data_IF_385877266104
#
_entry.id   IF_385877266104
#
_cell.length_a   1.000
_cell.length_b   1.000
_cell.length_c   1.000
_cell.angle_alpha   90.00
_cell.angle_beta   90.00
_cell.angle_gamma   90.00
#
_symmetry.space_group_name_H-M   'P 1'
#
loop_
_entity.id
_entity.type
_entity.pdbx_description
1 polymer ?
#
# COMPACT_ATOMS: atom_id res chain seq x y z
N UNK A 1 18.48 -12.21 -38.54
CA UNK A 1 16.85 -12.30 -37.50
C UNK A 1 16.98 -13.38 -36.83
N UNK A 2 17.66 -13.27 -35.71
CA UNK A 2 17.48 -14.64 -34.50
C UNK A 2 16.15 -14.75 -33.99
N UNK A 3 14.96 -15.10 -34.13
CA UNK A 3 14.14 -15.52 -33.09
C UNK A 3 14.59 -16.24 -32.07
N UNK A 4 14.80 -15.45 -31.02
CA UNK A 4 15.58 -15.90 -29.83
C UNK A 4 14.25 -16.85 -28.98
N UNK A 5 14.51 -18.05 -29.16
CA UNK A 5 13.73 -18.98 -28.78
C UNK A 5 13.68 -18.53 -27.10
N UNK A 6 12.77 -18.27 -26.70
CA UNK A 6 12.67 -18.22 -24.94
C UNK A 6 12.50 -19.68 -24.56
N UNK A 7 13.44 -19.78 -23.53
CA UNK A 7 13.62 -21.14 -22.96
C UNK A 7 12.20 -21.40 -22.03
N UNK A 8 11.83 -22.50 -21.76
CA UNK A 8 11.54 -22.74 -20.04
C UNK A 8 11.87 -21.95 -19.11
N UNK A 9 12.87 -22.60 -19.08
CA UNK A 9 13.35 -21.69 -18.15
C UNK A 9 13.46 -19.86 -17.61
N UNK A 10 13.41 -19.33 -18.77
CA UNK A 10 13.28 -17.56 -18.72
C UNK A 10 11.74 -17.27 -18.57
N UNK A 11 10.95 -18.15 -19.03
CA UNK A 11 9.10 -18.27 -18.35
C UNK A 11 9.37 -18.05 -16.99
N UNK A 12 9.97 -19.41 -16.37
CA UNK A 12 9.84 -19.52 -14.96
C UNK A 12 10.53 -18.30 -14.19
N UNK A 13 11.48 -18.26 -15.01
CA UNK A 13 12.14 -17.04 -13.97
C UNK A 13 10.99 -15.24 -14.52
N UNK A 14 10.79 -15.19 -15.27
CA UNK A 14 9.54 -13.85 -15.67
C UNK A 14 8.60 -14.57 -14.63
N UNK A 15 8.31 -15.64 -14.72
CA UNK A 15 6.82 -15.55 -13.67
C UNK A 15 7.50 -15.58 -12.15
N UNK A 16 8.46 -16.05 -11.68
CA UNK A 16 8.83 -15.81 -10.44
C UNK A 16 9.15 -14.01 -10.01
N UNK A 17 9.38 -13.67 -11.28
CA UNK A 17 9.96 -11.89 -10.89
C UNK A 17 8.25 -11.40 -10.87
N UNK A 18 7.00 -11.99 -11.64
CA UNK A 18 5.87 -11.57 -11.54
C UNK A 18 5.33 -11.62 -10.49
N UNK A 19 5.45 -12.67 -10.01
CA UNK A 19 5.23 -12.98 -8.55
C UNK A 19 5.50 -12.16 -7.04
N UNK A 20 6.73 -11.96 -7.63
CA UNK A 20 7.16 -10.80 -6.48
C UNK A 20 7.01 -9.57 -6.75
N UNK A 21 6.14 -8.88 -7.96
CA UNK A 21 5.42 -7.97 -8.54
C UNK A 21 4.25 -7.51 -7.51
N UNK A 22 3.43 -8.87 -7.47
CA UNK A 22 2.78 -9.08 -7.18
C UNK A 22 1.61 -9.33 -8.40
N UNK A 23 2.08 -9.61 -9.43
CA UNK A 23 1.06 -9.78 -10.35
C UNK A 23 0.86 -11.66 -10.85
N UNK A 24 -0.29 -11.44 -10.05
CA UNK A 24 -0.11 -13.16 -10.33
C UNK A 24 -1.02 -13.49 -11.68
N UNK A 25 -1.91 -12.15 -12.17
CA UNK A 25 -2.33 -12.58 -13.63
C UNK A 25 -1.33 -12.90 -14.44
N UNK A 26 -0.47 -12.41 -14.97
CA UNK A 26 1.15 -12.53 -15.35
C UNK A 26 2.04 -13.52 -15.38
N UNK A 27 1.99 -13.89 -13.74
CA UNK A 27 2.71 -15.13 -13.46
C UNK A 27 1.97 -16.16 -14.08
N UNK A 28 0.86 -16.49 -13.87
CA UNK A 28 0.23 -17.51 -14.26
C UNK A 28 0.80 -17.92 -15.81
N UNK A 29 0.58 -16.71 -16.73
CA UNK A 29 0.04 -16.76 -18.13
C UNK A 29 2.12 -17.45 -18.17
N UNK A 30 2.81 -16.64 -17.60
CA UNK A 30 4.21 -16.71 -17.90
C UNK A 30 4.43 -18.65 -17.45
N UNK A 31 4.09 -18.91 -16.58
CA UNK A 31 4.40 -20.76 -15.59
C UNK A 31 3.68 -21.49 -16.72
N UNK A 32 2.33 -21.00 -17.39
CA UNK A 32 1.67 -22.04 -18.32
C UNK A 32 2.44 -21.81 -19.67
N UNK A 33 3.03 -21.49 -19.95
CA UNK A 33 3.53 -20.65 -21.15
C UNK A 33 5.06 -21.36 -21.29
N UNK A 34 5.95 -21.69 -19.91
CA UNK A 34 6.84 -22.93 -19.51
C UNK A 34 6.51 -24.13 -19.57
N UNK A 35 5.04 -24.48 -19.00
CA UNK A 35 4.60 -25.46 -19.26
C UNK A 35 4.25 -26.07 -20.45
N UNK A 36 3.70 -25.18 -21.15
CA UNK A 36 3.56 -25.62 -22.59
C UNK A 36 4.91 -26.31 -23.42
N UNK A 37 5.92 -25.52 -22.96
CA UNK A 37 7.23 -26.00 -23.38
C UNK A 37 7.75 -27.40 -23.15
N UNK A 38 7.76 -27.05 -21.35
CA UNK A 38 8.39 -28.28 -20.36
C UNK A 38 7.25 -28.70 -20.29
N UNK A 39 6.32 -29.74 -20.00
CA UNK A 39 4.92 -30.28 -19.10
C UNK A 39 5.07 -30.63 -17.92
N UNK A 40 6.91 -31.27 -17.94
CA UNK A 40 6.87 -31.99 -16.39
C UNK A 40 7.92 -31.09 -15.61
N UNK A 41 8.32 -29.57 -16.29
CA UNK A 41 8.99 -29.10 -15.15
C UNK A 41 8.74 -28.85 -14.04
N UNK A 42 9.07 -29.00 -12.64
CA UNK A 42 8.86 -29.00 -11.11
C UNK A 42 8.90 -27.39 -11.00
N UNK A 43 9.92 -26.79 -11.07
CA UNK A 43 9.97 -25.29 -10.90
C UNK A 43 8.56 -24.53 -11.63
N UNK A 44 8.34 -25.34 -12.73
CA UNK A 44 6.73 -24.33 -13.47
C UNK A 44 5.61 -24.55 -13.01
N UNK A 45 6.15 -25.95 -12.78
CA UNK A 45 4.38 -26.47 -11.43
C UNK A 45 4.49 -25.92 -10.24
N UNK A 46 5.21 -25.63 -9.59
CA UNK A 46 5.42 -25.43 -8.53
C UNK A 46 5.35 -23.33 -8.29
N UNK A 47 5.55 -22.99 -9.60
CA UNK A 47 5.15 -21.51 -9.81
C UNK A 47 3.93 -21.19 -9.84
N UNK A 48 3.12 -22.34 -10.51
CA UNK A 48 2.08 -22.25 -10.84
C UNK A 48 0.91 -22.81 -9.57
N UNK A 49 1.45 -22.91 -9.01
CA UNK A 49 0.74 -23.59 -7.34
C UNK A 49 0.63 -22.55 -6.41
N UNK A 50 1.84 -21.30 -6.41
CA UNK A 50 2.16 -20.52 -5.62
C UNK A 50 1.29 -19.43 -6.26
N UNK A 51 0.76 -19.08 -7.55
CA UNK A 51 0.06 -18.26 -8.30
C UNK A 51 -1.52 -19.02 -8.06
N UNK A 52 -2.02 -19.69 -7.70
CA UNK A 52 -3.17 -20.10 -7.65
C UNK A 52 -4.00 -20.36 -6.29
N UNK A 53 -5.15 -19.31 -6.46
CA UNK A 53 -5.72 -19.59 -5.46
C UNK A 53 -6.46 -20.38 -4.76
N UNK A 54 -7.63 -20.50 -5.89
CA UNK A 54 -8.26 -22.29 -5.17
C UNK A 54 -7.31 -23.45 -4.46
N UNK A 55 -7.95 -23.63 -3.59
CA UNK A 55 -6.80 -24.78 -3.02
C UNK A 55 -6.71 -26.09 -3.52
N UNK A 56 -8.13 -26.48 -4.39
CA UNK A 56 -8.46 -27.42 -5.08
C UNK A 56 -7.52 -27.75 -6.06
N UNK A 57 -7.01 -26.80 -6.92
CA UNK A 57 -6.13 -26.37 -8.33
C UNK A 57 -4.87 -26.41 -7.36
N UNK A 58 -4.33 -25.74 -6.49
CA UNK A 58 -3.37 -25.70 -5.90
C UNK A 58 -2.63 -27.35 -5.55
N UNK A 59 -3.67 -28.21 -5.21
CA UNK A 59 -3.84 -29.28 -4.98
C UNK A 59 -3.02 -30.12 -6.23
N UNK A 60 -3.45 -30.34 -7.34
CA UNK A 60 -3.85 -30.79 -8.27
C UNK A 60 -2.01 -30.65 -8.89
N UNK A 61 -2.04 -29.40 -9.39
CA UNK A 61 -0.65 -28.73 -9.65
C UNK A 61 0.67 -29.43 -8.13
N UNK A 62 0.35 -29.67 -7.10
CA UNK A 62 1.57 -29.85 -6.17
C UNK A 62 1.81 -31.77 -6.26
N UNK A 63 0.59 -32.37 -6.67
CA UNK A 63 0.52 -33.73 -6.95
C UNK A 63 1.22 -34.56 -8.29
N UNK A 64 0.85 -32.82 -9.25
CA UNK A 64 1.99 -33.30 -10.36
C UNK A 64 3.33 -33.02 -10.70
N UNK A 65 3.66 -31.44 -9.64
CA UNK A 65 4.76 -32.06 -9.01
C UNK A 65 5.94 -32.81 -8.55
N UNK A 66 4.96 -33.55 -7.31
CA UNK A 66 5.48 -34.32 -6.75
C UNK A 66 5.73 -35.68 -8.11
N UNK A 67 4.51 -35.66 -8.77
CA UNK A 67 4.86 -36.86 -9.83
C UNK A 67 6.26 -37.48 -10.58
N UNK A 68 6.79 -35.81 -10.81
CA UNK A 68 7.97 -36.11 -11.59
C UNK A 68 8.98 -35.85 -10.83
N UNK A 69 9.10 -35.26 -9.41
CA UNK A 69 10.28 -35.45 -8.61
C UNK A 69 9.47 -35.74 -6.68
N UNK A 70 9.36 -36.82 -6.51
CA UNK A 70 8.83 -37.43 -5.16
C UNK A 70 9.95 -37.01 -4.21
N UNK A 71 10.85 -36.63 -4.48
CA UNK A 71 12.09 -36.46 -3.19
C UNK A 71 11.75 -35.09 -2.63
N UNK A 72 11.16 -33.78 -3.40
CA UNK A 72 11.02 -32.48 -3.36
C UNK A 72 9.99 -31.99 -1.98
N UNK A 73 10.64 -31.18 -1.23
CA UNK A 73 10.70 -30.90 0.20
C UNK A 73 9.97 -29.85 0.12
N UNK A 74 9.72 -29.39 -0.75
CA UNK A 74 8.77 -27.90 -1.01
C UNK A 74 7.71 -28.27 -1.11
N UNK A 75 7.77 -29.29 -2.69
CA UNK A 75 6.37 -29.64 -2.99
C UNK A 75 5.45 -30.16 -1.77
N UNK A 76 6.08 -31.37 -0.90
CA UNK A 76 5.37 -31.94 0.09
C UNK A 76 5.14 -31.22 0.61
N UNK A 77 5.55 -30.05 1.70
CA UNK A 77 5.28 -29.46 2.89
C UNK A 77 4.26 -28.78 2.61
N UNK A 78 4.03 -27.91 0.87
CA UNK A 78 3.04 -26.99 0.94
C UNK A 78 1.55 -28.00 0.37
N UNK A 79 2.06 -28.75 0.08
CA UNK A 79 0.85 -29.65 0.35
C UNK A 79 0.17 -30.22 1.30
N UNK A 80 0.72 -30.58 2.58
CA UNK A 80 0.49 -31.07 3.42
C UNK A 80 -0.31 -29.62 4.45
N UNK A 81 0.19 -28.31 4.16
CA UNK A 81 -0.64 -26.97 4.44
C UNK A 81 -1.88 -27.06 3.40
N UNK A 82 -1.89 -27.18 2.27
CA UNK A 82 -3.12 -26.97 1.41
C UNK A 82 -4.42 -28.12 1.93
N UNK A 83 -3.72 -29.28 2.12
CA UNK A 83 -4.58 -30.52 2.14
C UNK A 83 -5.45 -30.03 3.89
N UNK A 84 -4.51 -29.75 4.79
CA UNK A 84 -5.11 -28.86 6.13
C UNK A 84 -6.02 -28.02 5.76
N UNK A 85 -5.78 -27.07 5.06
CA UNK A 85 -6.57 -25.75 4.80
C UNK A 85 -7.70 -26.38 4.12
N UNK A 86 -7.94 -27.15 3.16
CA UNK A 86 -9.14 -28.40 2.36
C UNK A 86 -9.87 -29.29 3.76
N UNK A 87 -9.15 -29.95 4.11
CA UNK A 87 -10.05 -30.16 5.75
C UNK A 87 -10.68 -29.68 6.37
N UNK A 88 -9.94 -28.16 6.86
CA UNK A 88 -10.78 -26.63 7.51
C UNK A 88 -11.74 -26.03 6.80
N UNK A 89 -12.64 -26.50 5.46
CA UNK A 89 -13.41 -26.33 4.58
C UNK A 89 -13.09 -25.07 3.96
N UNK A 90 -11.78 -24.52 3.92
CA UNK A 90 -11.39 -23.72 2.92
C UNK A 90 -11.38 -23.77 1.58
N UNK A 91 -11.79 -22.91 0.83
CA UNK A 91 -11.91 -22.83 -0.63
C UNK A 91 -10.98 -22.68 -1.48
N UNK A 92 -10.37 -21.05 -0.81
CA UNK A 92 -9.61 -20.12 -1.46
C UNK A 92 -8.60 -19.61 -0.38
N UNK A 93 -7.69 -19.23 -0.85
CA UNK A 93 -6.51 -18.68 -0.42
C UNK A 93 -6.81 -17.08 -0.31
N UNK A 94 -6.61 -16.54 1.35
CA UNK A 94 -6.79 -15.59 1.99
C UNK A 94 -6.00 -14.64 0.88
N UNK A 95 -7.19 -13.81 -0.02
CA UNK A 95 -6.74 -12.32 0.06
C UNK A 95 -5.82 -11.50 0.79
N UNK A 96 -4.66 -11.07 0.40
CA UNK A 96 -3.89 -10.71 1.69
C UNK A 96 -4.90 -9.08 2.52
N UNK A 97 -6.19 -9.14 2.15
CA UNK A 97 -6.66 -7.80 3.37
C UNK A 97 -6.96 -8.88 4.52
N UNK A 98 -6.93 -7.99 5.46
CA UNK A 98 -7.66 -9.02 6.54
C UNK A 98 -8.90 -8.13 6.68
N UNK A 99 -9.92 -9.26 6.22
CA UNK A 99 -11.34 -8.40 6.48
C UNK A 99 -11.29 -9.27 8.14
N UNK A 100 -10.96 -8.39 9.46
CA UNK A 100 -11.70 -9.24 10.93
C UNK A 100 -13.22 -9.96 10.59
N UNK A 101 -13.23 -11.29 10.49
CA UNK A 101 -14.34 -11.66 10.19
C UNK A 101 -14.95 -11.72 11.68
N UNK A 102 -16.31 -10.82 11.93
CA UNK A 102 -17.08 -10.72 12.96
C UNK A 102 -17.72 -12.15 12.85
N UNK A 103 -17.23 -13.16 13.41
CA UNK A 103 -18.42 -14.06 13.49
C UNK A 103 -19.12 -14.22 13.28
N UNK A 104 -19.50 -15.20 12.08
CA UNK A 104 -20.95 -15.18 11.41
C UNK A 104 -22.46 -15.97 12.47
N UNK A 105 -22.64 -14.48 13.12
CA UNK A 105 -24.00 -15.29 13.50
C UNK A 105 -24.95 -15.34 12.31
N UNK A 106 -25.15 -16.66 11.95
CA UNK A 106 -26.61 -17.16 10.81
C UNK A 106 -27.07 -15.83 10.09
N UNK A 107 -26.69 -15.97 9.28
CA UNK A 107 -27.52 -15.17 8.28
C UNK A 107 -28.54 -16.16 7.53
N UNK A 108 -29.54 -16.01 7.72
CA UNK A 108 -30.72 -17.05 7.36
C UNK A 108 -30.76 -16.07 6.26
N UNK A 109 -31.04 -16.81 4.99
CA UNK A 109 -31.43 -16.72 3.85
C UNK A 109 -32.76 -15.65 3.67
N UNK A 110 -32.79 -14.28 3.74
CA UNK A 110 -34.44 -13.24 3.69
C UNK A 110 -34.94 -13.97 2.04
N UNK A 111 -36.33 -14.29 2.88
CA UNK A 111 -36.80 -14.54 1.68
C UNK A 111 -36.95 -13.48 0.78
N UNK A 112 -37.17 -13.68 -0.76
CA UNK A 112 -36.81 -12.64 -1.92
C UNK A 112 -38.32 -12.06 -2.02
N UNK A 113 -37.97 -10.69 -1.23
CA UNK A 113 -39.34 -9.41 -1.52
C UNK A 113 -39.88 -9.01 -2.57
N UNK A 114 -40.59 -8.76 -2.73
CA UNK A 114 -41.52 -8.23 -4.13
C UNK A 114 -40.89 -7.09 -4.33
N UNK A 115 -40.44 -6.77 -5.63
CA UNK A 115 -39.92 -5.42 -6.13
C UNK A 115 -41.08 -4.74 -6.69
N UNK A 116 -41.72 -4.02 -5.70
CA UNK A 116 -42.77 -2.78 -5.76
C UNK A 116 -41.79 -1.20 -6.33
N UNK A 117 -42.65 -0.55 -7.46
CA UNK A 117 -41.94 0.60 -7.74
C UNK A 117 -43.05 1.57 -7.00
N UNK A 118 -42.84 1.45 -5.78
CA UNK A 118 -44.10 2.48 -5.20
C UNK A 118 -43.26 3.52 -5.27
N UNK A 119 -43.17 4.60 -5.92
CA UNK A 119 -42.41 6.30 -6.23
C UNK A 119 -43.97 7.00 -5.02
N UNK A 120 -43.39 6.80 -4.03
CA UNK A 120 -44.07 7.58 -2.88
C UNK A 120 -42.98 8.67 -2.77
N UNK A 121 -43.34 10.21 -3.30
CA UNK A 121 -42.66 10.96 -3.01
C UNK A 121 -41.75 11.30 -1.85
N UNK A 122 -41.10 10.77 -1.83
CA UNK A 122 -39.61 10.87 -0.24
C UNK A 122 -39.01 12.52 -0.97
N UNK A 123 -39.31 13.16 0.57
CA UNK A 123 -38.51 13.91 0.64
C UNK A 123 -37.06 14.26 1.63
N UNK A 124 -36.50 14.69 0.80
CA UNK A 124 -34.89 15.26 1.62
C UNK A 124 -34.78 15.14 2.64
N UNK A 125 -34.04 14.23 3.94
CA UNK A 125 -34.22 14.91 4.91
C UNK A 125 -33.72 15.85 5.67
N UNK A 126 -32.38 16.85 5.16
CA UNK A 126 -31.91 18.10 4.76
C UNK A 126 -32.71 19.23 4.19
N UNK A 127 -33.58 18.98 3.93
CA UNK A 127 -34.15 20.36 2.67
C UNK A 127 -35.95 19.09 2.86
N UNK A 128 -36.86 19.75 3.16
CA UNK A 128 -38.14 19.25 3.39
C UNK A 128 -38.99 19.98 2.26
N UNK A 129 -38.50 20.95 1.46
CA UNK A 129 -38.77 21.35 -0.16
C UNK A 129 -38.38 20.62 -1.13
N UNK A 130 -37.87 19.73 -0.98
CA UNK A 130 -36.90 18.85 -2.11
C UNK A 130 -37.48 17.72 -2.12
N UNK A 131 -38.35 17.32 -3.32
CA UNK A 131 -38.70 15.57 -3.34
C UNK A 131 -37.26 15.15 -4.07
N UNK A 132 -37.27 13.68 -3.81
CA UNK A 132 -35.80 13.14 -4.40
C UNK A 132 -36.02 11.23 -4.57
N UNK A 133 -35.92 10.85 -5.44
CA UNK A 133 -36.16 9.61 -5.66
C UNK A 133 -34.50 8.65 -4.99
N UNK A 134 -33.55 9.49 -4.56
CA UNK A 134 -32.24 9.05 -4.41
C UNK A 134 -32.65 8.49 -2.40
N UNK A 135 -32.11 7.50 -2.30
CA UNK A 135 -31.29 7.12 -1.01
C UNK A 135 -30.35 6.68 -0.72
N UNK A 136 -30.02 6.47 0.46
CA UNK A 136 -28.24 6.79 0.75
C UNK A 136 -28.06 4.95 0.43
N UNK A 137 -27.06 4.42 0.48
CA UNK A 137 -26.90 3.02 0.15
C UNK A 137 -26.24 2.67 1.53
N UNK A 138 -26.02 3.46 2.21
CA UNK A 138 -25.25 3.37 3.74
C UNK A 138 -26.25 3.32 5.25
N UNK A 139 -27.22 4.48 4.75
CA UNK A 139 -28.40 4.13 6.00
C UNK A 139 -29.62 4.46 5.66
N UNK A 140 -29.68 4.27 3.92
CA UNK A 140 -31.14 3.99 3.06
C UNK A 140 -31.77 5.70 3.54
N UNK A 141 -31.83 6.50 3.93
CA UNK A 141 -32.14 7.90 4.22
C UNK A 141 -32.28 8.38 2.85
N UNK A 142 -33.48 9.39 2.88
CA UNK A 142 -33.77 10.10 1.61
C UNK A 142 -32.86 11.67 1.01
N UNK A 143 -32.18 11.80 0.14
CA UNK A 143 -31.26 12.39 -0.14
C UNK A 143 -31.36 13.58 -1.23
N UNK A 144 -31.30 14.71 -1.50
CA UNK A 144 -31.72 15.17 -3.02
C UNK A 144 -30.02 14.95 -3.30
N UNK A 145 -30.26 15.20 -4.69
CA UNK A 145 -29.13 15.23 -6.05
C UNK A 145 -27.65 16.41 -5.30
N UNK A 146 -27.97 17.36 -4.35
CA UNK A 146 -26.89 18.47 -3.98
C UNK A 146 -26.55 17.96 -2.99
N UNK A 147 -27.05 17.15 -1.80
CA UNK A 147 -26.60 16.38 -0.84
C UNK A 147 -26.34 15.27 -0.75
N UNK A 148 -26.02 14.53 -2.34
CA UNK A 148 -25.56 13.26 -2.56
C UNK A 148 -24.30 13.45 -2.84
N UNK A 149 -23.16 12.57 -2.12
CA UNK A 149 -22.08 12.22 -2.92
C UNK A 149 -22.27 10.97 -3.71
N UNK A 150 -21.41 11.27 -4.49
CA UNK A 150 -20.77 10.40 -5.69
C UNK A 150 -19.65 8.94 -4.81
N UNK A 151 -20.09 7.85 -4.73
CA UNK A 151 -18.87 6.58 -4.52
C UNK A 151 -19.61 5.75 -5.84
N UNK A 152 -18.38 5.18 -6.10
CA UNK A 152 -17.91 4.05 -6.98
C UNK A 152 -19.18 2.89 -7.28
N UNK A 153 -19.94 3.15 -5.56
CA UNK A 153 -21.00 1.80 -5.56
C UNK A 153 -22.59 2.43 -5.42
N UNK A 154 -22.53 3.92 -5.84
CA UNK A 154 -23.67 4.31 -5.65
C UNK A 154 -23.82 6.18 -5.06
N UNK A 155 -24.84 6.20 -4.39
CA UNK A 155 -24.72 7.76 -3.33
C UNK A 155 -24.90 7.34 -1.93
N UNK A 156 -24.03 8.49 -1.23
CA UNK A 156 -24.04 8.68 0.17
C UNK A 156 -24.63 9.47 0.44
N UNK A 157 -25.40 9.33 1.71
CA UNK A 157 -25.55 11.16 2.71
C UNK A 157 -24.02 11.54 3.24
N UNK A 158 -24.17 12.55 3.36
CA UNK A 158 -23.03 13.25 3.92
C UNK A 158 -22.31 12.99 5.31
N UNK A 159 -23.50 12.54 6.44
CA UNK A 159 -22.74 11.60 7.38
C UNK A 159 -22.50 10.70 7.53
N UNK A 160 -22.65 9.55 6.54
CA UNK A 160 -22.25 8.05 6.19
C UNK A 160 -21.20 8.86 5.11
N UNK A 161 -20.49 9.63 4.77
CA UNK A 161 -19.57 10.00 3.97
C UNK A 161 -18.68 10.63 5.02
N UNK A 162 -18.88 11.21 6.09
CA UNK A 162 -17.87 11.63 7.00
C UNK A 162 -17.13 9.98 8.30
N UNK A 163 -18.13 9.71 8.12
CA UNK A 163 -17.86 8.33 9.02
C UNK A 163 -16.73 7.20 8.36
N UNK A 164 -17.00 7.11 6.98
CA UNK A 164 -16.07 6.89 5.83
C UNK A 164 -15.06 7.04 5.86
N UNK A 165 -14.82 8.31 6.23
CA UNK A 165 -13.19 9.18 6.03
C UNK A 165 -12.71 8.42 7.13
N UNK A 166 -11.38 7.47 6.46
CA UNK A 166 -10.65 6.78 7.60
C UNK A 166 -10.47 7.60 8.96
N UNK A 167 -10.53 6.87 9.78
CA UNK A 167 -9.90 6.75 11.29
C UNK A 167 -8.31 7.35 11.25
N UNK A 168 -7.27 6.94 10.19
CA UNK A 168 -6.45 7.40 10.23
C UNK A 168 -5.87 9.00 10.30
N UNK A 169 -7.12 9.75 9.45
CA UNK A 169 -6.90 11.02 9.63
C UNK A 169 -7.39 11.75 11.12
N UNK A 170 -7.35 10.69 12.32
CA UNK A 170 -7.23 10.96 13.43
C UNK A 170 -6.16 11.21 14.07
N UNK A 171 -5.24 12.34 13.64
CA UNK A 171 -3.79 12.08 14.32
C UNK A 171 -4.28 12.98 15.49
N UNK A 172 -4.05 12.07 16.52
CA UNK A 172 -3.91 12.56 17.77
C UNK A 172 -2.80 13.54 18.28
N UNK A 173 -3.26 14.64 19.26
CA UNK A 173 -2.50 15.47 19.59
C UNK A 173 -0.71 14.96 19.71
N UNK A 174 -0.98 14.11 20.88
CA UNK A 174 0.34 13.41 21.35
C UNK A 174 1.09 12.83 20.28
N UNK A 175 0.32 12.10 19.00
CA UNK A 175 0.96 11.96 18.23
C UNK A 175 1.58 12.71 17.22
N UNK A 176 1.25 14.12 16.72
CA UNK A 176 2.15 14.99 16.22
C UNK A 176 2.92 15.47 16.71
N UNK A 177 2.73 15.70 18.20
CA UNK A 177 3.69 15.98 19.15
C UNK A 177 4.78 14.81 18.63
N UNK A 178 4.99 13.27 19.19
CA UNK A 178 5.79 12.68 18.91
C UNK A 178 6.41 12.75 17.57
N UNK A 179 6.15 12.86 16.28
CA UNK A 179 6.37 12.80 14.99
C UNK A 179 6.90 14.73 14.87
N UNK A 180 6.48 15.76 15.73
CA UNK A 180 7.61 16.85 15.50
C UNK A 180 8.16 16.69 16.16
N UNK A 181 8.75 16.20 17.47
CA UNK A 181 10.07 16.34 18.47
C UNK A 181 10.69 15.31 17.52
N UNK A 182 10.60 14.03 17.06
CA UNK A 182 11.42 13.12 15.99
C UNK A 182 12.11 13.52 14.70
N UNK A 183 11.13 14.32 14.30
CA UNK A 183 11.42 15.27 12.56
C UNK A 183 12.63 16.46 13.11
N UNK A 184 12.52 17.27 14.16
CA UNK A 184 13.39 17.91 14.77
C UNK A 184 14.52 17.18 15.43
N UNK A 185 14.64 16.34 15.84
CA UNK A 185 15.71 15.56 16.71
C UNK A 185 16.68 15.22 14.99
N UNK A 186 16.09 14.40 14.21
CA UNK A 186 16.42 14.35 13.29
C UNK A 186 17.18 15.40 12.15
N UNK A 187 16.17 15.92 11.79
CA UNK A 187 16.79 17.26 11.31
C UNK A 187 18.19 17.90 11.80
N UNK A 188 18.35 18.13 12.97
CA UNK A 188 19.38 18.75 14.22
C UNK A 188 20.40 17.88 13.66
N UNK A 189 20.48 16.27 13.65
CA UNK A 189 21.26 15.66 13.75
C UNK A 189 21.79 15.47 12.10
N UNK A 190 21.06 15.19 11.20
CA UNK A 190 21.48 14.67 9.65
C UNK A 190 21.56 16.28 9.20
N UNK A 191 21.22 17.34 9.58
CA UNK A 191 21.98 18.22 9.15
C UNK A 191 23.18 18.89 9.74
N UNK A 192 23.58 18.52 10.66
CA UNK A 192 24.99 18.97 11.09
C UNK A 192 26.00 17.63 10.59
N UNK A 193 25.69 16.25 10.77
CA UNK A 193 26.44 15.45 10.00
C UNK A 193 26.57 15.74 8.10
N UNK A 194 25.26 16.25 7.59
CA UNK A 194 25.66 16.69 6.35
C UNK A 194 26.74 18.04 5.83
N UNK A 195 26.58 18.42 7.36
CA UNK A 195 27.30 19.53 7.29
C UNK A 195 28.58 20.01 7.15
N UNK A 196 29.16 18.52 8.09
CA UNK A 196 30.33 18.22 7.96
C UNK A 196 30.94 17.60 6.83
N UNK A 197 29.84 16.82 6.30
CA UNK A 197 30.69 15.89 5.11
C UNK A 197 30.66 16.58 4.12
N UNK A 198 29.56 17.65 3.82
CA UNK A 198 29.57 18.59 2.75
C UNK A 198 30.79 19.77 2.85
N UNK A 199 31.33 19.81 4.23
CA UNK A 199 32.31 20.46 4.16
C UNK A 199 33.53 20.45 4.01
N UNK A 200 33.17 19.00 4.42
CA UNK A 200 34.57 17.92 4.20
C UNK A 200 35.46 17.66 2.43
N UNK A 201 33.92 17.73 1.36
CA UNK A 201 34.10 17.31 0.38
C UNK A 201 34.22 18.66 -1.04
N UNK A 202 34.00 20.07 0.34
CA UNK A 202 34.25 21.16 -0.46
C UNK A 202 33.41 21.61 -1.71
N UNK A 203 34.19 21.78 -3.04
CA UNK A 203 33.42 22.22 -4.16
C UNK A 203 32.46 20.65 -4.56
N UNK A 204 33.15 19.46 -4.36
CA UNK A 204 32.05 18.73 -4.38
C UNK A 204 30.67 18.41 -3.61
N UNK A 205 30.45 19.09 -2.75
CA UNK A 205 29.43 19.13 -1.69
C UNK A 205 28.38 18.51 -2.15
N UNK A 206 27.73 19.60 -3.90
CA UNK A 206 27.02 19.01 -4.45
C UNK A 206 26.88 17.82 -4.85
N UNK A 207 27.12 17.21 -5.03
CA UNK A 207 27.28 15.64 -5.87
C UNK A 207 26.87 14.63 -4.49
N UNK A 208 27.48 15.08 -3.25
CA UNK A 208 27.25 14.41 -2.03
C UNK A 208 25.93 14.43 -1.84
N UNK A 209 25.13 16.03 -1.33
CA UNK A 209 24.05 16.21 -1.12
C UNK A 209 22.74 15.60 -2.32
N UNK A 210 22.76 15.60 -3.60
CA UNK A 210 22.11 14.73 -4.51
C UNK A 210 22.08 13.71 -4.32
N UNK A 211 23.09 12.54 -3.74
CA UNK A 211 23.40 11.58 -3.53
C UNK A 211 22.76 10.95 -2.21
N UNK A 212 22.77 11.95 -1.28
CA UNK A 212 22.59 11.78 -0.23
C UNK A 212 21.03 12.24 0.65
N UNK A 213 20.61 13.29 -0.09
CA UNK A 213 19.14 13.86 -0.08
C UNK A 213 18.16 12.47 -0.02
N UNK A 214 18.03 11.91 -0.89
CA UNK A 214 16.86 10.72 -0.82
C UNK A 214 16.83 9.62 0.19
N UNK A 215 18.34 9.68 0.00
CA UNK A 215 18.55 8.51 1.16
C UNK A 215 17.94 8.62 2.50
N UNK A 216 18.37 10.44 3.09
CA UNK A 216 17.80 10.55 4.37
C UNK A 216 16.89 10.87 4.30
N UNK A 217 15.70 11.59 3.26
CA UNK A 217 14.33 12.09 3.08
C UNK A 217 13.84 10.19 3.26
N UNK A 218 13.98 9.00 2.97
CA UNK A 218 13.26 8.22 3.10
C UNK A 218 13.45 7.72 4.22
N UNK A 219 14.99 7.56 4.96
CA UNK A 219 15.12 7.08 6.31
C UNK A 219 13.54 8.11 7.36
N UNK A 220 13.79 8.98 6.69
CA UNK A 220 13.29 10.36 7.35
C UNK A 220 11.66 10.04 8.03
N UNK A 221 11.08 9.27 6.51
CA UNK A 221 9.71 8.90 6.82
C UNK A 221 9.42 7.60 7.31
N UNK A 222 10.39 6.33 7.29
CA UNK A 222 10.69 5.53 7.83
C UNK A 222 10.49 5.51 9.52
N UNK A 223 11.43 6.62 9.75
CA UNK A 223 11.62 7.16 11.29
C UNK A 223 9.94 7.47 11.96
N UNK A 224 9.52 8.26 11.25
CA UNK A 224 8.06 8.92 11.41
C UNK A 224 7.13 7.78 11.39
N UNK A 225 7.25 7.18 10.11
CA UNK A 225 5.81 6.16 10.05
C UNK A 225 6.18 4.80 11.39
N UNK A 226 7.87 4.54 12.12
CA UNK A 226 7.79 3.79 12.79
C UNK A 226 7.07 4.59 14.28
N UNK A 227 7.16 5.97 14.26
CA UNK A 227 6.87 6.43 15.81
C UNK A 227 5.88 7.07 15.36
N UNK A 228 4.94 6.90 14.69
CA UNK A 228 3.33 7.23 14.59
C UNK A 228 2.84 5.97 14.12
N UNK A 229 2.59 4.97 14.03
CA UNK A 229 2.00 4.18 13.51
C UNK A 229 1.57 4.01 12.60
N UNK A 230 2.00 4.01 11.51
CA UNK A 230 1.54 4.31 9.64
C UNK A 230 0.43 5.04 9.45
N UNK A 231 0.04 6.24 10.79
CA UNK A 231 -0.80 7.31 10.50
C UNK A 231 -0.57 8.47 9.36
N UNK A 232 -1.66 8.36 8.37
CA UNK A 232 -1.30 9.44 7.56
C UNK A 232 -2.29 10.92 7.25
N UNK A 233 -1.99 12.08 7.51
CA UNK A 233 -2.96 13.26 7.48
C UNK A 233 -2.59 14.66 6.95
N UNK A 234 -2.85 15.44 6.34
CA UNK A 234 -1.97 16.61 5.40
C UNK A 234 -1.68 17.32 6.94
N UNK A 235 -1.99 17.43 8.29
CA UNK A 235 -1.42 18.01 9.32
C UNK A 235 -0.09 17.26 9.79
N UNK A 236 -0.06 15.99 9.89
CA UNK A 236 1.35 15.63 9.85
C UNK A 236 2.35 16.41 9.13
N UNK A 237 2.23 16.29 7.46
CA UNK A 237 2.84 16.70 6.68
C UNK A 237 3.35 18.17 7.32
N UNK A 238 2.56 18.98 7.61
CA UNK A 238 2.69 20.52 7.77
C UNK A 238 3.88 20.56 9.01
N UNK A 239 3.70 19.55 9.99
CA UNK A 239 4.29 19.57 11.65
C UNK A 239 5.55 18.92 10.68
N UNK A 240 5.89 18.07 10.12
CA UNK A 240 7.46 17.03 10.26
C UNK A 240 7.96 18.42 9.20
N UNK A 241 7.24 19.37 8.22
CA UNK A 241 7.93 20.23 7.73
C UNK A 241 8.50 21.55 7.84
N UNK A 242 7.38 22.00 9.22
CA UNK A 242 7.83 22.70 10.33
C UNK A 242 9.18 22.61 10.92
N UNK A 243 8.96 21.41 11.67
CA UNK A 243 10.20 20.69 12.58
C UNK A 243 11.54 20.63 11.56
N UNK A 244 11.74 20.13 10.81
CA UNK A 244 12.62 19.91 9.64
C UNK A 244 13.44 21.33 9.22
N UNK A 245 12.42 22.33 9.03
CA UNK A 245 12.84 24.03 8.42
C UNK A 245 13.36 24.13 10.31
N UNK A 246 12.60 24.17 10.87
CA UNK A 246 13.19 24.94 12.26
C UNK A 246 14.84 24.01 12.89
N UNK A 247 14.54 22.91 12.61
CA UNK A 247 16.07 22.24 13.01
C UNK A 247 17.25 21.88 12.17
N UNK A 248 16.93 23.14 10.93
CA UNK A 248 18.01 23.08 9.77
C UNK A 248 18.52 24.58 9.84
N UNK A 249 17.61 25.57 10.06
CA UNK A 249 18.08 26.92 10.67
C UNK A 249 19.30 27.28 11.29
N UNK A 250 19.33 27.02 12.50
CA UNK A 250 20.27 26.87 13.11
C UNK A 250 21.71 26.83 12.40
N UNK A 251 21.61 25.83 11.52
CA UNK A 251 22.99 25.47 11.37
C UNK A 251 23.58 26.26 9.38
N UNK A 252 22.09 26.36 8.87
CA UNK A 252 22.15 27.22 7.65
C UNK A 252 22.77 28.73 8.38
N UNK A 253 22.35 29.20 9.49
CA UNK A 253 22.92 30.29 10.05
C UNK A 253 24.08 30.64 10.22
N UNK A 254 24.44 29.21 11.42
CA UNK A 254 26.00 29.43 11.61
C UNK A 254 27.31 28.81 10.10
N UNK A 255 26.83 28.30 9.06
CA UNK A 255 27.70 28.19 8.01
C UNK A 255 27.71 29.93 7.70
N UNK A 256 26.58 30.89 7.16
CA UNK A 256 26.35 32.34 6.75
C UNK A 256 27.27 32.99 8.04
N UNK A 257 27.71 32.80 9.15
CA UNK A 257 28.30 33.63 10.04
C UNK A 257 29.58 33.09 9.44
N UNK A 258 29.71 32.09 9.25
CA UNK A 258 31.56 31.57 8.73
C UNK A 258 31.56 31.98 7.52
N UNK A 259 30.84 32.76 6.82
CA UNK A 259 30.91 33.28 5.59
C UNK A 259 31.40 32.04 4.11
N UNK A 260 30.53 31.07 4.76
CA UNK A 260 30.29 30.11 3.24
C UNK A 260 29.04 30.16 2.80
N UNK A 261 28.90 29.88 1.35
CA UNK A 261 27.77 29.93 0.93
C UNK A 261 26.91 29.06 0.87
N UNK A 262 25.46 28.74 1.38
CA UNK A 262 24.78 27.51 2.47
C UNK A 262 23.92 27.30 1.30
N UNK A 263 24.11 27.19 -0.15
CA UNK A 263 23.61 26.58 -1.28
C UNK A 263 23.57 24.90 -1.51
N UNK A 264 24.38 24.56 -1.01
CA UNK A 264 24.81 23.19 -1.14
C UNK A 264 23.61 22.54 0.20
N UNK A 265 23.47 23.23 1.14
CA UNK A 265 22.97 22.64 2.42
C UNK A 265 21.19 22.92 2.45
N UNK A 266 21.03 24.06 1.53
CA UNK A 266 19.67 24.73 1.14
C UNK A 266 19.22 23.56 -0.15
N UNK A 267 19.75 23.34 -0.83
CA UNK A 267 19.76 22.19 -2.09
C UNK A 267 19.13 20.87 -1.39
N UNK A 268 20.19 20.73 -0.43
CA UNK A 268 20.09 19.13 0.67
C UNK A 268 18.99 19.22 1.38
N UNK A 269 18.50 20.10 2.19
CA UNK A 269 17.23 20.40 2.91
C UNK A 269 16.17 20.31 2.15
N UNK A 270 15.66 20.94 1.48
CA UNK A 270 14.78 21.01 0.12
C UNK A 270 14.56 19.96 -0.85
N UNK A 271 15.89 19.11 -0.89
CA UNK A 271 15.54 17.25 -1.68
C UNK A 271 14.87 16.67 -0.13
N UNK A 272 15.71 16.71 0.88
CA UNK A 272 15.09 15.66 1.74
C UNK A 272 13.51 15.99 1.78
N UNK A 273 12.88 17.33 2.40
CA UNK A 273 11.52 17.62 2.23
C UNK A 273 10.96 17.41 0.84
N UNK A 274 11.14 17.52 0.22
CA UNK A 274 10.55 16.87 -1.08
C UNK A 274 10.39 15.85 -1.53
N UNK A 275 11.37 14.58 -0.86
CA UNK A 275 11.16 13.44 -0.56
C UNK A 275 10.40 12.68 0.02
N UNK A 276 10.75 13.40 1.36
CA UNK A 276 9.87 13.10 2.70
C UNK A 276 8.11 13.69 2.63
N UNK A 277 7.88 14.54 1.88
CA UNK A 277 6.39 14.68 1.21
C UNK A 277 5.97 13.67 0.16
N UNK A 278 6.91 13.60 -1.04
CA UNK A 278 6.38 12.33 -1.84
C UNK A 278 5.78 11.14 -1.59
N UNK A 279 6.54 11.00 -0.10
CA UNK A 279 6.53 9.74 0.22
C UNK A 279 4.59 9.19 0.95
N UNK A 280 4.76 10.58 1.95
CA UNK A 280 3.44 11.33 2.45
C UNK A 280 2.43 11.33 2.57
N UNK A 281 2.36 11.37 1.08
CA UNK A 281 1.12 11.85 0.22
C UNK A 281 0.75 10.44 -0.63
#
# INVERSE_FOLDING_TARGET
MTESTITAAELVAAGRAALIAGDTVTARLRFREALEIDPHSVDALLGMATALRPYRDKREYLLRALAVDPENSEARATLEQVEARLAAGELLAPTGVQVREREEAAVEEPPAAPVTPASETLVCYRHPQRETGLRCISCGRPICTECARATPVGQICPECARERTPVNYQVGPTQLLVAGVVALIYALLVTLVAGVVIGWAGFFGFIVAFLLGPMTGNALSRLIDWATGRKRGRMLMIVVSVAYACGSLPYIGFIILLGGFPLALLFFSIIVVTTALAWLR
#
